data_IF_583507364365
#
_entry.id   IF_583507364365
#
_cell.length_a   1.000
_cell.length_b   1.000
_cell.length_c   1.000
_cell.angle_alpha   90.00
_cell.angle_beta   90.00
_cell.angle_gamma   90.00
#
_symmetry.space_group_name_H-M   'P 1'
#
loop_
_entity.id
_entity.type
_entity.pdbx_description
1 polymer ?
#
# COMPACT_ATOMS: atom_id res chain seq x y z
N UNK A 1 12.41 -25.80 24.16
CA UNK A 1 13.21 -24.86 23.91
C UNK A 1 11.66 -23.69 24.07
N UNK A 2 12.20 -22.50 23.92
CA UNK A 2 11.43 -21.40 23.62
C UNK A 2 11.43 -20.68 22.24
N UNK A 3 10.91 -21.40 21.59
CA UNK A 3 11.31 -21.06 19.59
C UNK A 3 10.75 -20.18 19.14
N UNK A 4 10.75 -18.95 20.76
CA UNK A 4 10.17 -17.81 19.91
C UNK A 4 11.09 -16.53 19.40
N UNK A 5 10.82 -16.12 18.20
CA UNK A 5 12.11 -14.90 17.78
C UNK A 5 12.23 -13.69 18.40
N UNK A 6 13.15 -12.86 18.88
CA UNK A 6 13.54 -11.52 19.23
C UNK A 6 12.80 -10.50 18.45
N UNK A 7 12.23 -9.24 18.87
CA UNK A 7 12.17 -8.59 17.94
C UNK A 7 13.20 -7.98 16.87
N UNK A 8 14.78 -8.30 17.49
CA UNK A 8 15.79 -7.96 16.93
C UNK A 8 15.93 -8.59 15.74
N UNK A 9 16.07 -10.11 16.13
CA UNK A 9 15.83 -11.53 14.84
C UNK A 9 14.76 -11.26 13.76
N UNK A 10 13.44 -10.72 14.28
CA UNK A 10 12.45 -10.16 13.21
C UNK A 10 13.10 -9.46 12.09
N UNK A 11 13.57 -7.85 12.84
CA UNK A 11 13.93 -6.84 12.18
C UNK A 11 15.09 -7.43 11.01
N UNK A 12 16.17 -7.64 11.68
CA UNK A 12 17.02 -8.29 10.94
C UNK A 12 16.87 -9.29 9.56
N UNK A 13 16.05 -10.78 9.76
CA UNK A 13 15.69 -11.79 9.07
C UNK A 13 14.74 -11.07 8.01
N UNK A 14 13.39 -10.13 8.18
CA UNK A 14 12.94 -9.18 7.26
C UNK A 14 13.40 -7.67 6.56
N UNK A 15 14.70 -7.70 7.24
CA UNK A 15 15.50 -5.97 6.81
C UNK A 15 14.65 -5.03 6.80
N UNK A 16 14.00 -5.14 7.94
CA UNK A 16 12.94 -3.94 8.35
C UNK A 16 14.02 -2.63 8.54
N UNK A 17 13.61 -0.97 7.84
CA UNK A 17 14.12 0.19 7.73
C UNK A 17 13.23 0.94 9.35
N UNK A 18 13.82 1.65 9.73
CA UNK A 18 13.03 2.51 10.24
C UNK A 18 12.17 3.74 9.82
N UNK A 19 11.22 3.43 10.24
CA UNK A 19 9.45 4.23 9.12
C UNK A 19 10.26 5.74 10.61
N UNK A 20 9.94 6.93 9.92
CA UNK A 20 10.08 8.41 10.48
C UNK A 20 8.75 8.67 11.52
N UNK A 21 7.61 7.82 11.32
CA UNK A 21 6.30 8.23 12.36
C UNK A 21 6.93 6.97 13.72
N UNK A 22 8.26 6.61 13.57
CA UNK A 22 8.57 5.54 14.42
C UNK A 22 8.12 3.77 14.27
N UNK A 23 9.10 3.19 14.89
CA UNK A 23 8.61 1.85 14.72
C UNK A 23 9.73 1.52 12.94
N UNK A 24 9.13 0.47 12.82
CA UNK A 24 10.06 -0.58 11.88
C UNK A 24 9.52 -1.17 10.40
N UNK A 25 9.60 -0.67 9.22
CA UNK A 25 8.43 -1.32 8.19
C UNK A 25 9.74 -1.64 7.07
N UNK A 26 8.86 -2.12 5.74
CA UNK A 26 9.33 -3.03 5.04
C UNK A 26 8.29 -2.58 3.40
N UNK A 27 8.63 -2.29 2.89
CA UNK A 27 7.13 -2.12 1.58
C UNK A 27 7.83 -3.74 1.15
N UNK A 28 6.86 -4.95 0.95
CA UNK A 28 6.78 -6.05 0.58
C UNK A 28 6.22 -5.99 -1.05
N UNK A 29 5.75 -5.57 -1.53
CA UNK A 29 4.64 -4.77 -2.73
C UNK A 29 4.26 -3.47 -3.28
N UNK A 30 4.43 -3.16 -4.29
CA UNK A 30 3.85 -2.01 -4.74
C UNK A 30 3.71 -2.09 -6.12
N UNK A 31 2.33 -2.22 -6.54
CA UNK A 31 2.00 -2.41 -8.58
C UNK A 31 2.99 -1.69 -9.34
N UNK A 32 2.86 -2.25 -10.42
CA UNK A 32 3.74 -1.52 -11.36
C UNK A 32 2.60 -0.63 -12.03
N UNK A 33 1.08 -0.62 -11.96
CA UNK A 33 0.43 0.52 -12.71
C UNK A 33 0.25 1.83 -11.51
N UNK A 34 0.00 2.61 -12.41
CA UNK A 34 -0.32 3.70 -11.77
C UNK A 34 -1.36 5.02 -12.28
N UNK A 35 -2.05 5.61 -11.09
CA UNK A 35 -3.00 6.46 -11.74
C UNK A 35 -2.29 7.75 -11.65
N UNK A 36 -2.88 8.59 -12.96
CA UNK A 36 -2.04 9.73 -12.94
C UNK A 36 -3.24 10.92 -12.16
N UNK A 37 -2.73 11.62 -11.40
CA UNK A 37 -3.70 12.92 -10.90
C UNK A 37 -4.51 12.97 -11.44
N UNK A 38 -5.16 13.08 -13.09
CA UNK A 38 -6.32 13.41 -13.49
C UNK A 38 -6.99 12.30 -13.69
N UNK A 39 -7.01 11.26 -13.38
CA UNK A 39 -7.30 9.80 -12.76
C UNK A 39 -8.45 10.18 -11.44
N UNK A 40 -7.26 10.33 -10.75
CA UNK A 40 -8.09 10.84 -8.82
C UNK A 40 -8.57 11.85 -8.71
N UNK A 41 -9.21 11.48 -7.53
CA UNK A 41 -10.43 12.70 -6.86
C UNK A 41 -9.57 13.84 -6.35
N UNK A 42 -9.82 15.10 -6.31
CA UNK A 42 -8.72 16.31 -5.84
C UNK A 42 -8.05 16.53 -4.74
N UNK A 43 -8.68 15.42 -3.47
CA UNK A 43 -8.10 15.51 -2.43
C UNK A 43 -6.44 14.33 -2.68
N UNK A 44 -6.84 13.95 -3.54
CA UNK A 44 -5.27 13.76 -3.69
C UNK A 44 -3.89 14.40 -4.12
N UNK A 45 -2.67 14.81 -3.52
CA UNK A 45 -1.81 15.68 -4.13
C UNK A 45 -0.87 15.08 -4.92
N UNK A 46 -0.77 14.02 -5.74
CA UNK A 46 -0.57 13.25 -6.72
C UNK A 46 -0.71 11.59 -7.31
N UNK A 47 -0.20 11.48 -8.25
CA UNK A 47 -0.60 10.17 -8.62
C UNK A 47 -0.23 8.78 -7.63
N UNK A 48 -1.29 7.47 -7.39
CA UNK A 48 -1.31 7.05 -6.86
C UNK A 48 -0.50 5.76 -7.35
N UNK A 49 -0.18 4.81 -7.54
CA UNK A 49 -0.01 3.09 -7.21
C UNK A 49 -1.18 2.17 -7.31
N UNK A 50 -1.75 1.45 -8.05
CA UNK A 50 -3.18 0.95 -7.86
C UNK A 50 -2.40 -0.50 -6.66
N UNK A 51 -2.40 -0.47 -5.62
CA UNK A 51 -2.69 -1.53 -4.28
C UNK A 51 -3.92 -2.80 -4.84
N UNK A 52 -3.75 -3.73 -5.04
CA UNK A 52 -5.15 -4.76 -5.56
C UNK A 52 -5.08 -5.49 -3.98
N UNK A 53 -6.02 -4.96 -3.17
CA UNK A 53 -6.62 -4.92 -2.34
C UNK A 53 -8.87 -4.50 -2.27
N UNK A 54 -9.40 -5.11 -2.97
CA UNK A 54 -10.94 -5.15 -3.06
C UNK A 54 -11.80 -4.47 -3.48
N UNK A 55 -12.25 -4.37 -4.64
CA UNK A 55 -13.52 -3.85 -5.53
C UNK A 55 -13.27 -2.35 -5.70
N UNK A 56 -13.31 -1.90 -6.81
CA UNK A 56 -13.21 -1.03 -7.74
C UNK A 56 -14.76 -1.27 -8.09
N UNK A 57 -15.67 -1.08 -7.69
CA UNK A 57 -17.18 -1.04 -8.63
C UNK A 57 -17.32 -0.24 -9.42
N UNK A 58 -17.62 -0.24 -10.50
CA UNK A 58 -17.35 0.22 -11.88
C UNK A 58 -19.04 0.91 -11.57
N UNK A 59 -20.12 1.23 -11.01
CA UNK A 59 -21.20 1.90 -11.18
C UNK A 59 -21.35 3.09 -12.53
N UNK A 60 -20.92 2.29 -13.71
CA UNK A 60 -21.54 3.02 -14.75
C UNK A 60 -23.09 2.64 -14.31
N UNK A 61 -23.38 4.35 -13.91
CA UNK A 61 -24.98 4.77 -13.90
C UNK A 61 -25.08 4.24 -16.06
N UNK A 62 -26.65 4.26 -15.75
CA UNK A 62 -27.27 3.83 -16.98
C UNK A 62 -27.75 5.09 -17.93
N UNK A 63 -27.19 6.19 -17.95
CA UNK A 63 -27.59 7.29 -18.69
C UNK A 63 -28.96 6.90 -19.39
N UNK A 64 -30.01 7.65 -18.44
CA UNK A 64 -31.47 7.58 -19.45
C UNK A 64 -31.37 7.96 -20.81
N UNK A 65 -31.91 7.51 -21.79
CA UNK A 65 -32.71 8.01 -22.41
C UNK A 65 -33.34 6.41 -23.55
#
# INVERSE_FOLDING_TARGET
>A
MDDRFTADQWKQALGLLTHPEGGFYRQTYRSGEEVDTGGLPSHFAGSRYLEHWGIIEQLTRPDSS
#
